data_IF_880529130366
#
_entry.id   IF_880529130366
#
_cell.length_a   1.000
_cell.length_b   1.000
_cell.length_c   1.000
_cell.angle_alpha   90.00
_cell.angle_beta   90.00
_cell.angle_gamma   90.00
#
_symmetry.space_group_name_H-M   'P 1'
#
loop_
_entity.id
_entity.type
_entity.pdbx_description
1 polymer ?
#
# COMPACT_ATOMS: atom_id res chain seq x y z
N UNK A 1 13.77 18.86 3.36
CA UNK A 1 12.37 18.31 3.12
C UNK A 1 12.32 16.69 2.40
N UNK A 2 14.08 16.28 2.71
CA UNK A 2 14.53 15.61 1.45
C UNK A 2 14.27 14.23 1.57
N UNK A 3 13.80 13.59 2.57
CA UNK A 3 13.64 11.91 2.68
C UNK A 3 12.76 11.76 1.66
N UNK A 4 13.02 11.10 1.17
CA UNK A 4 12.15 10.26 0.26
C UNK A 4 11.21 9.38 0.82
N UNK A 5 10.10 9.54 0.67
CA UNK A 5 8.47 8.98 1.32
C UNK A 5 8.52 7.32 1.72
N UNK A 6 9.42 6.86 1.04
CA UNK A 6 9.99 5.44 1.66
C UNK A 6 10.61 5.14 2.85
N UNK A 7 11.41 5.79 3.10
CA UNK A 7 12.12 6.39 3.88
C UNK A 7 10.98 6.37 5.47
N UNK A 8 10.26 7.46 4.94
CA UNK A 8 9.34 7.80 5.98
C UNK A 8 8.94 6.39 6.63
N UNK A 9 8.12 5.65 5.79
CA UNK A 9 7.63 4.46 6.04
C UNK A 9 8.15 3.25 6.75
N UNK A 10 9.74 3.03 6.15
CA UNK A 10 10.76 2.27 6.87
C UNK A 10 11.30 2.52 8.57
N UNK A 11 11.28 4.19 8.51
CA UNK A 11 11.54 4.91 10.04
C UNK A 11 9.61 4.54 10.94
N UNK A 12 8.51 4.58 10.42
CA UNK A 12 7.47 4.39 10.82
C UNK A 12 7.28 2.88 11.46
N UNK A 13 7.81 1.83 10.16
CA UNK A 13 7.75 0.71 10.77
C UNK A 13 8.41 0.03 11.68
N UNK A 14 10.22 0.83 11.72
CA UNK A 14 10.91 0.17 12.52
C UNK A 14 10.63 0.56 14.01
N UNK A 15 10.17 2.01 14.17
CA UNK A 15 9.94 2.32 15.42
C UNK A 15 7.98 1.98 16.31
N UNK A 16 7.40 0.89 15.11
CA UNK A 16 6.44 1.12 15.58
C UNK A 16 5.26 2.33 16.18
N UNK A 17 5.57 3.41 15.31
CA UNK A 17 4.53 4.65 15.22
C UNK A 17 3.87 4.33 13.42
N UNK A 18 2.71 5.26 13.51
CA UNK A 18 2.14 5.12 12.39
C UNK A 18 1.72 6.68 11.46
N UNK A 19 2.43 7.73 12.44
CA UNK A 19 2.30 8.64 11.96
C UNK A 19 3.90 9.64 12.10
N UNK A 20 3.96 10.25 11.00
CA UNK A 20 5.11 10.71 11.35
C UNK A 20 4.69 12.51 10.97
N UNK A 21 5.80 13.99 11.86
CA UNK A 21 5.77 15.26 11.32
C UNK A 21 6.98 15.39 10.39
N UNK A 22 6.31 16.52 9.31
CA UNK A 22 6.44 16.98 8.27
C UNK A 22 7.40 18.40 8.84
N UNK A 23 8.62 18.30 8.70
CA UNK A 23 9.03 19.62 9.32
C UNK A 23 9.87 20.76 8.41
N UNK A 24 9.44 21.76 8.39
CA UNK A 24 10.09 22.62 7.75
C UNK A 24 10.62 23.68 8.04
N UNK A 25 12.22 24.14 8.46
CA UNK A 25 12.50 25.56 9.11
C UNK A 25 12.13 24.95 10.29
N UNK A 26 12.21 23.61 11.31
CA UNK A 26 12.56 23.70 12.44
C UNK A 26 10.65 23.46 13.04
N UNK A 27 10.08 24.28 12.33
CA UNK A 27 8.52 23.96 12.47
C UNK A 27 7.43 22.69 11.94
N UNK A 28 6.84 22.10 12.82
CA UNK A 28 5.61 21.11 12.31
C UNK A 28 5.37 21.74 10.92
N UNK A 29 4.63 21.35 10.12
CA UNK A 29 4.37 21.44 8.93
C UNK A 29 2.84 21.05 8.65
N UNK A 30 3.03 19.70 8.73
CA UNK A 30 2.18 18.73 8.34
C UNK A 30 2.08 17.48 9.28
N UNK A 31 1.51 16.55 8.62
CA UNK A 31 1.28 14.79 9.09
C UNK A 31 1.44 14.34 7.82
N UNK A 32 2.44 13.19 8.08
CA UNK A 32 2.30 12.07 7.15
C UNK A 32 1.98 10.56 7.76
N UNK A 33 0.80 9.69 7.43
CA UNK A 33 0.23 8.80 8.00
C UNK A 33 0.80 7.83 7.05
N UNK A 34 0.97 6.41 7.86
CA UNK A 34 1.54 4.94 7.12
C UNK A 34 0.02 4.66 6.07
N UNK A 35 -0.90 5.13 6.32
CA UNK A 35 -2.20 4.60 5.28
C UNK A 35 -2.82 5.54 4.47
N UNK A 36 -2.44 6.84 4.26
CA UNK A 36 -2.55 7.80 3.66
C UNK A 36 -0.93 7.79 2.76
N UNK A 37 0.01 7.16 3.44
CA UNK A 37 1.26 7.55 2.47
C UNK A 37 0.95 6.14 1.15
N UNK A 38 0.54 5.41 1.74
CA UNK A 38 -0.21 4.24 0.44
C UNK A 38 -1.06 4.18 0.05
N UNK A 39 -2.11 5.32 -0.03
CA UNK A 39 -3.53 5.53 -0.81
C UNK A 39 -3.36 5.07 -2.08
N UNK A 40 -2.53 5.57 -3.06
CA UNK A 40 -3.02 5.71 -4.27
C UNK A 40 -2.40 3.59 -5.13
N UNK A 41 -1.16 4.01 -4.25
CA UNK A 41 -0.44 2.86 -4.64
C UNK A 41 -0.60 1.44 -4.14
N UNK A 42 -1.41 1.31 -3.13
CA UNK A 42 -2.03 0.11 -2.30
C UNK A 42 -3.58 0.16 -2.71
N UNK A 43 -4.17 1.31 -3.26
CA UNK A 43 -5.77 1.36 -4.20
C UNK A 43 -5.44 -0.07 -4.86
N UNK A 44 -3.92 0.56 -6.25
CA UNK A 44 -3.66 -0.38 -7.45
C UNK A 44 -3.63 -1.68 -7.22
N UNK A 45 -2.56 -1.88 -5.95
CA UNK A 45 -2.25 -3.13 -5.73
C UNK A 45 -3.39 -3.92 -4.90
N UNK A 46 -4.18 -3.42 -4.40
CA UNK A 46 -4.98 -4.10 -3.98
C UNK A 46 -6.08 -5.05 -4.83
N UNK A 47 -6.36 -3.74 -5.95
CA UNK A 47 -7.03 -4.03 -7.11
C UNK A 47 -6.33 -5.01 -7.87
N UNK A 48 -5.29 -5.23 -8.49
CA UNK A 48 -4.83 -6.15 -9.45
C UNK A 48 -4.62 -7.63 -8.48
N UNK A 49 -4.70 -7.06 -7.10
CA UNK A 49 -4.58 -8.55 -6.28
C UNK A 49 -6.05 -8.79 -6.71
N UNK A 50 -6.97 -8.74 -6.43
CA UNK A 50 -8.49 -9.53 -6.58
C UNK A 50 -8.32 -9.49 -7.66
N UNK A 51 -8.12 -8.43 -8.76
CA UNK A 51 -7.98 -9.05 -10.32
C UNK A 51 -7.86 -10.73 -10.82
N UNK A 52 -6.55 -11.01 -10.03
CA UNK A 52 -5.76 -11.93 -10.09
C UNK A 52 -6.40 -12.84 -9.33
N UNK A 53 -7.20 -12.99 -8.19
CA UNK A 53 -8.30 -13.52 -8.01
C UNK A 53 -9.15 -14.29 -7.92
N UNK A 54 -9.67 -13.52 -9.00
CA UNK A 54 -11.01 -13.56 -9.60
C UNK A 54 -10.46 -14.34 -11.14
N UNK A 55 -9.62 -13.95 -11.64
CA UNK A 55 -9.56 -14.72 -12.91
C UNK A 55 -8.89 -16.29 -12.89
N UNK A 56 -7.99 -16.05 -11.91
CA UNK A 56 -7.72 -17.68 -11.38
C UNK A 56 -8.89 -18.67 -10.58
N UNK A 57 -9.85 -18.06 -10.45
CA UNK A 57 -11.26 -18.84 -10.14
C UNK A 57 -12.13 -19.22 -11.01
N UNK A 58 -11.93 -18.34 -12.21
CA UNK A 58 -12.51 -18.38 -13.36
C UNK A 58 -11.89 -19.50 -14.26
N UNK A 59 -10.57 -19.51 -14.35
CA UNK A 59 -9.84 -20.42 -15.01
C UNK A 59 -9.82 -21.86 -14.34
N UNK A 60 -10.01 -21.95 -12.88
CA UNK A 60 -10.37 -23.10 -12.15
C UNK A 60 -11.70 -24.22 -12.62
N UNK A 61 -12.97 -22.43 -12.79
CA UNK A 61 -14.22 -23.18 -13.18
C UNK A 61 -14.30 -23.66 -14.07
N UNK A 62 -13.47 -23.68 -15.29
CA UNK A 62 -13.40 -23.45 -16.67
C UNK A 62 -13.06 -25.23 -16.70
N UNK A 63 -11.66 -25.68 -16.29
CA UNK A 63 -11.39 -26.79 -15.83
C UNK A 63 -12.10 -27.91 -15.40
N UNK A 64 -13.03 -27.22 -14.64
CA UNK A 64 -14.12 -28.41 -13.64
C UNK A 64 -14.93 -28.31 -14.82
N UNK A 65 -15.43 -27.54 -15.28
CA UNK A 65 -16.56 -27.52 -16.58
C UNK A 65 -15.96 -28.81 -17.91
N UNK A 66 -14.69 -29.01 -18.20
CA UNK A 66 -14.33 -29.35 -19.38
C UNK A 66 -13.98 -30.46 -18.78
N UNK A 67 -13.40 -31.67 -17.39
CA UNK A 67 -13.64 -32.54 -17.48
C UNK A 67 -14.80 -33.25 -17.04
N UNK A 68 -16.09 -33.25 -16.70
CA UNK A 68 -17.02 -33.87 -16.75
C UNK A 68 -18.00 -33.75 -18.04
#
# INVERSE_FOLDING_TARGET
PDELFGHALLVMHENGFRHMPIVENGEPVGIVSSRKALDPDLEEFISESQRRKHLRRLMENQRAKSAG
#
